data_IF_025695394694
#
_entry.id   IF_025695394694
#
_cell.length_a   1.000
_cell.length_b   1.000
_cell.length_c   1.000
_cell.angle_alpha   90.00
_cell.angle_beta   90.00
_cell.angle_gamma   90.00
#
_symmetry.space_group_name_H-M   'P 1'
#
loop_
_entity.id
_entity.type
_entity.pdbx_description
1 polymer ?
#
# COMPACT_ATOMS: atom_id res chain seq x y z
N UNK A 1 0.47 3.03 10.08
CA UNK A 1 0.47 1.24 9.15
C UNK A 1 -0.05 0.39 10.48
N UNK A 2 -1.52 -0.09 10.24
CA UNK A 2 -2.33 -0.95 10.76
C UNK A 2 -1.66 -2.15 10.98
N UNK A 3 -0.51 -2.94 10.44
CA UNK A 3 -0.05 -3.98 10.58
C UNK A 3 0.65 -3.74 11.71
N UNK A 4 1.14 -2.87 12.38
CA UNK A 4 2.04 -2.58 13.79
C UNK A 4 1.17 -2.09 14.90
N UNK A 5 -0.32 -1.55 14.52
CA UNK A 5 -1.00 -1.32 15.76
C UNK A 5 -1.70 -2.57 16.64
N UNK A 6 -1.14 -1.78 17.67
CA UNK A 6 -1.76 -3.00 19.01
C UNK A 6 -3.15 -3.54 19.17
N UNK A 7 -3.87 -4.52 19.41
CA UNK A 7 -5.31 -4.71 19.26
C UNK A 7 -5.32 -3.81 20.70
N UNK A 8 -6.86 -3.77 20.50
CA UNK A 8 -7.48 -3.12 21.91
C UNK A 8 -7.43 -4.50 22.37
N UNK A 9 -7.44 -4.19 24.44
CA UNK A 9 -7.37 -4.78 25.41
C UNK A 9 -8.73 -5.84 25.42
N UNK A 10 -8.36 -7.21 25.41
CA UNK A 10 -9.30 -8.17 25.09
C UNK A 10 -9.63 -9.08 23.87
N UNK A 11 -8.71 -8.88 23.05
CA UNK A 11 -8.31 -10.03 22.07
C UNK A 11 -7.70 -11.23 22.27
N UNK A 12 -8.33 -12.53 22.55
CA UNK A 12 -7.79 -13.69 22.64
C UNK A 12 -7.49 -14.38 21.37
N UNK A 13 -7.17 -13.95 20.32
CA UNK A 13 -7.58 -13.97 18.64
C UNK A 13 -5.91 -14.23 18.34
N UNK A 14 -6.06 -15.19 17.40
CA UNK A 14 -4.48 -15.72 16.84
C UNK A 14 -3.98 -13.98 15.95
N UNK A 15 -3.15 -13.85 15.94
CA UNK A 15 -2.32 -12.98 15.54
C UNK A 15 -2.82 -12.15 14.50
N UNK A 16 -3.39 -13.58 13.31
CA UNK A 16 -3.97 -12.98 11.89
C UNK A 16 -5.49 -12.36 11.99
N UNK A 17 -5.88 -12.98 12.66
CA UNK A 17 -7.45 -12.68 13.03
C UNK A 17 -7.37 -11.04 13.74
N UNK A 18 -6.17 -10.71 14.08
CA UNK A 18 -6.32 -9.77 15.09
C UNK A 18 -6.00 -8.35 13.87
N UNK A 19 -4.69 -9.07 12.97
CA UNK A 19 -4.68 -7.83 11.74
C UNK A 19 -5.70 -8.06 11.14
N UNK A 20 -6.98 -8.81 10.79
CA UNK A 20 -7.89 -8.75 10.04
C UNK A 20 -9.00 -7.45 10.84
N UNK A 21 -9.05 -7.65 11.93
CA UNK A 21 -10.35 -6.95 12.85
C UNK A 21 -9.25 -5.21 12.46
N UNK A 22 -8.04 -4.94 12.56
CA UNK A 22 -7.76 -3.32 12.62
C UNK A 22 -8.22 -2.84 11.04
N UNK A 23 -7.84 -4.23 10.33
CA UNK A 23 -8.48 -3.27 8.90
C UNK A 23 -9.51 -3.06 8.63
N UNK A 24 -10.65 -4.07 9.03
CA UNK A 24 -12.21 -3.87 9.08
C UNK A 24 -12.55 -2.48 10.13
N UNK A 25 -11.74 -2.05 11.32
CA UNK A 25 -11.68 -1.42 11.72
C UNK A 25 -11.76 0.30 10.86
N UNK A 26 -10.43 0.11 10.31
CA UNK A 26 -10.18 1.12 9.19
C UNK A 26 -11.12 1.46 8.16
N UNK A 27 -11.42 -0.07 7.92
CA UNK A 27 -12.58 0.39 6.80
C UNK A 27 -13.78 1.46 7.44
N UNK A 28 -14.39 0.89 8.56
CA UNK A 28 -15.55 1.36 9.27
C UNK A 28 -15.53 2.72 9.97
N UNK A 29 -13.58 3.08 10.03
CA UNK A 29 -13.98 4.38 10.21
C UNK A 29 -14.34 5.66 9.13
N UNK A 30 -13.69 4.84 8.05
CA UNK A 30 -13.63 6.28 6.81
C UNK A 30 -15.40 5.93 6.11
N UNK A 31 -15.89 4.56 6.46
CA UNK A 31 -17.22 4.89 6.13
C UNK A 31 -18.16 5.60 7.30
N UNK A 32 -17.94 5.66 8.53
CA UNK A 32 -18.79 6.42 9.72
C UNK A 32 -18.30 7.58 9.73
N UNK A 33 -16.79 8.00 9.08
CA UNK A 33 -16.16 9.32 9.06
C UNK A 33 -16.80 10.16 8.19
N UNK A 34 -16.70 9.00 7.02
CA UNK A 34 -16.75 10.20 5.52
C UNK A 34 -15.50 10.81 5.21
N UNK A 35 -14.46 9.82 5.69
CA UNK A 35 -13.15 10.57 5.31
C UNK A 35 -12.30 9.25 4.69
N UNK A 36 -11.27 9.52 3.78
CA UNK A 36 -9.87 9.12 3.10
C UNK A 36 -9.65 8.23 4.46
N UNK A 37 -9.17 7.49 4.57
CA UNK A 37 -8.58 6.99 4.98
C UNK A 37 -7.40 5.95 4.36
N UNK A 38 -5.96 6.50 4.78
CA UNK A 38 -4.59 6.47 4.20
C UNK A 38 -4.11 5.63 5.25
N UNK A 39 -3.60 4.29 4.72
CA UNK A 39 -2.43 3.67 5.50
C UNK A 39 -1.42 2.90 4.65
N UNK A 40 -0.64 2.61 5.53
CA UNK A 40 1.00 1.83 4.83
C UNK A 40 0.88 0.73 5.17
N UNK A 41 1.03 -0.49 4.05
CA UNK A 41 1.54 -1.85 4.45
C UNK A 41 2.31 -2.43 3.72
N UNK A 42 2.85 -3.01 4.40
CA UNK A 42 4.00 -3.66 4.20
C UNK A 42 4.51 -5.00 2.97
N UNK A 43 5.06 -5.02 1.62
CA UNK A 43 5.21 -6.29 1.14
C UNK A 43 5.70 -7.03 1.06
N UNK A 44 5.99 -8.58 0.98
CA UNK A 44 6.68 -9.55 1.27
C UNK A 44 8.13 -9.36 0.90
N UNK A 45 8.69 -10.03 1.35
CA UNK A 45 10.77 -10.22 1.21
C UNK A 45 10.99 -10.53 -0.55
N UNK A 46 9.76 -11.62 -0.91
CA UNK A 46 10.04 -11.60 -2.54
C UNK A 46 10.11 -10.63 -3.49
N UNK A 47 9.16 -9.36 -2.88
CA UNK A 47 8.81 -8.50 -3.97
C UNK A 47 10.11 -7.43 -3.87
N UNK A 48 11.38 -7.53 -3.31
CA UNK A 48 12.39 -6.95 -2.98
C UNK A 48 13.38 -6.95 -3.96
N UNK A 49 13.53 -7.78 -4.96
CA UNK A 49 13.97 -8.45 -6.03
C UNK A 49 13.22 -8.31 -7.09
N UNK A 50 12.30 -8.00 -6.99
CA UNK A 50 11.13 -7.79 -8.27
C UNK A 50 11.33 -6.20 -8.77
N UNK A 51 10.87 -5.88 -10.10
CA UNK A 51 11.16 -4.70 -10.79
C UNK A 51 9.60 -4.08 -9.67
N UNK A 52 8.65 -4.88 -9.94
CA UNK A 52 7.16 -3.81 -10.03
C UNK A 52 6.65 -4.84 -9.12
N UNK A 53 6.18 -4.57 -7.80
CA UNK A 53 4.55 -5.16 -6.48
C UNK A 53 3.74 -5.90 -7.47
N UNK A 54 3.38 -6.54 -7.17
CA UNK A 54 1.90 -7.65 -7.85
C UNK A 54 1.23 -7.89 -6.88
N UNK A 55 -0.02 -8.39 -7.05
CA UNK A 55 -1.43 -8.33 -6.01
C UNK A 55 -0.71 -9.23 -4.95
N UNK A 56 0.21 -10.46 -5.30
CA UNK A 56 -0.22 -11.19 -4.68
C UNK A 56 1.08 -11.36 -3.47
N UNK A 57 2.04 -10.21 -3.88
CA UNK A 57 3.00 -9.70 -2.59
C UNK A 57 2.33 -9.18 -1.75
N UNK A 58 1.43 -9.54 -0.92
CA UNK A 58 0.97 -8.85 0.28
C UNK A 58 1.37 -9.95 1.47
N UNK A 59 1.82 -9.17 2.87
CA UNK A 59 2.36 -9.44 3.75
C UNK A 59 1.81 -9.95 4.96
N UNK A 60 1.38 -11.42 5.52
CA UNK A 60 0.74 -11.50 7.18
C UNK A 60 -0.69 -12.48 6.23
N UNK A 61 -1.45 -11.45 5.51
CA UNK A 61 -2.84 -12.38 5.68
C UNK A 61 -3.70 -11.34 4.35
N UNK A 62 -3.62 -12.37 3.22
CA UNK A 62 -4.39 -11.75 1.86
C UNK A 62 -5.70 -11.00 2.71
N UNK A 63 -6.62 -11.23 3.21
CA UNK A 63 -7.90 -11.10 3.82
C UNK A 63 -7.89 -9.77 3.89
N UNK A 64 -6.37 -8.89 4.22
CA UNK A 64 -6.25 -7.62 4.26
C UNK A 64 -7.05 -6.73 2.86
N UNK A 65 -6.93 -7.35 1.71
CA UNK A 65 -7.19 -6.68 0.03
C UNK A 65 -8.79 -6.58 0.21
N UNK A 66 -9.34 -7.92 0.95
CA UNK A 66 -11.04 -7.76 0.72
C UNK A 66 -11.27 -6.34 1.48
N UNK A 67 -10.94 -5.42 2.39
CA UNK A 67 -11.50 -4.75 3.25
C UNK A 67 -11.26 -3.12 2.59
N UNK A 68 -10.21 -3.24 1.61
CA UNK A 68 -9.62 -1.83 0.70
C UNK A 68 -10.47 -1.92 -0.72
N UNK A 69 -10.59 -0.26 -0.72
CA UNK A 69 -11.64 0.42 -1.82
C UNK A 69 -10.10 0.40 -2.70
N UNK A 70 -8.66 0.67 -2.87
CA UNK A 70 -7.79 1.14 -3.18
C UNK A 70 -6.19 0.47 -3.05
N UNK A 71 -5.20 -0.38 -3.42
CA UNK A 71 -4.08 -0.47 -3.04
C UNK A 71 -3.47 0.06 -4.31
N UNK A 72 -2.48 0.49 -3.69
CA UNK A 72 -1.45 1.56 -4.44
C UNK A 72 0.06 0.49 -4.10
N UNK A 73 0.72 0.60 -4.99
CA UNK A 73 2.31 -0.03 -4.77
C UNK A 73 3.53 1.00 -4.78
N UNK A 74 4.76 0.83 -4.35
CA UNK A 74 5.54 1.92 -4.66
C UNK A 74 6.61 1.26 -5.10
N UNK A 75 6.95 1.59 -5.81
CA UNK A 75 8.15 0.28 -6.78
C UNK A 75 9.32 1.80 -6.90
N UNK A 76 10.60 0.96 -6.40
CA UNK A 76 11.90 1.81 -6.58
C UNK A 76 12.97 0.59 -6.66
N UNK A 77 13.86 0.62 -7.94
CA UNK A 77 15.20 -0.53 -8.15
C UNK A 77 16.27 0.75 -7.10
N UNK A 78 17.30 0.06 -7.28
CA UNK A 78 18.65 0.61 -6.72
C UNK A 78 18.69 2.09 -7.40
N UNK A 79 18.96 1.25 -9.09
CA UNK A 79 19.01 2.69 -10.03
C UNK A 79 17.92 3.75 -9.55
N UNK A 80 17.13 3.51 -9.88
CA UNK A 80 16.31 4.28 -9.61
C UNK A 80 15.96 5.28 -8.25
N UNK A 81 16.67 4.75 -7.26
CA UNK A 81 16.71 5.35 -6.01
C UNK A 81 18.09 6.18 -5.92
N UNK A 82 19.26 5.95 -6.83
CA UNK A 82 19.68 6.97 -7.07
C UNK A 82 19.66 7.74 -7.81
N UNK A 83 19.05 7.94 -8.72
CA UNK A 83 18.39 8.81 -9.55
C UNK A 83 17.35 9.85 -8.89
N UNK A 84 16.58 9.37 -7.43
CA UNK A 84 15.64 10.18 -7.15
C UNK A 84 14.28 10.22 -7.90
N UNK A 85 14.08 8.57 -8.17
CA UNK A 85 12.98 8.44 -9.11
C UNK A 85 12.18 7.05 -8.64
N UNK A 86 11.00 7.51 -8.74
CA UNK A 86 9.76 6.52 -7.88
C UNK A 86 9.06 6.41 -8.90
N UNK A 87 8.45 4.46 -9.20
CA UNK A 87 6.86 4.26 -10.04
C UNK A 87 6.16 3.85 -8.88
N UNK A 88 4.70 4.02 -9.74
CA UNK A 88 3.57 3.73 -8.88
C UNK A 88 2.57 2.92 -9.47
N UNK A 89 1.58 2.01 -9.37
CA UNK A 89 1.14 1.31 -10.22
C UNK A 89 0.12 0.53 -9.13
N UNK A 90 -1.26 1.00 -9.97
CA UNK A 90 -2.42 0.52 -9.11
C UNK A 90 -2.55 -1.03 -9.10
N UNK A 91 -2.63 -1.93 -7.91
CA UNK A 91 -2.51 -3.04 -7.83
C UNK A 91 -4.08 -3.50 -7.40
N UNK A 92 -5.27 -2.76 -6.85
CA UNK A 92 -6.59 -3.16 -6.86
C UNK A 92 -7.29 -1.54 -7.25
N UNK A 93 -8.57 -1.79 -7.27
CA UNK A 93 -9.28 -0.66 -7.69
C UNK A 93 -10.88 -1.07 -7.72
N UNK A 94 -11.40 -1.26 -6.46
CA UNK A 94 -12.99 -1.29 -6.53
C UNK A 94 -14.17 -0.77 -7.26
N UNK A 95 -13.75 0.22 -7.62
CA UNK A 95 -14.93 1.66 -7.46
C UNK A 95 -14.62 2.09 -9.56
N UNK A 96 -13.13 1.69 -10.04
CA UNK A 96 -13.09 2.41 -12.11
C UNK A 96 -11.98 0.98 -12.01
N UNK A 97 -12.30 0.85 -12.97
CA UNK A 97 -10.91 0.04 -14.22
C UNK A 97 -9.93 0.89 -14.17
N UNK A 98 -8.50 -0.48 -13.87
CA UNK A 98 -7.06 0.07 -14.00
C UNK A 98 -6.09 -0.97 -14.75
N UNK A 99 -4.88 -0.52 -14.90
CA UNK A 99 -4.59 -1.67 -15.69
C UNK A 99 -3.22 -1.48 -14.92
N UNK A 100 -2.62 -3.09 -14.23
CA UNK A 100 -1.81 -3.80 -13.17
C UNK A 100 -0.32 -2.88 -13.84
N UNK A 101 -0.47 -3.11 -14.94
CA UNK A 101 0.93 -2.83 -15.77
C UNK A 101 1.38 -1.46 -16.40
N UNK A 102 0.07 -0.31 -15.96
CA UNK A 102 0.87 0.71 -15.87
C UNK A 102 1.09 1.39 -14.71
N UNK A 103 2.48 2.02 -14.91
CA UNK A 103 2.95 2.86 -14.43
C UNK A 103 2.97 4.30 -14.44
N UNK A 104 3.15 5.11 -12.95
CA UNK A 104 3.08 6.16 -13.65
C UNK A 104 5.02 6.22 -12.25
N UNK A 105 5.68 6.99 -13.19
CA UNK A 105 7.39 7.57 -13.00
C UNK A 105 6.82 8.53 -11.84
N UNK A 106 7.53 9.04 -11.15
CA UNK A 106 7.44 9.88 -9.74
C UNK A 106 8.80 10.50 -9.74
N UNK A 107 8.94 11.90 -10.23
CA UNK A 107 10.07 12.61 -9.97
C UNK A 107 10.23 13.45 -8.45
N UNK A 108 11.48 13.08 -7.46
CA UNK A 108 11.38 13.09 -5.96
C UNK A 108 12.79 13.93 -6.04
N UNK A 109 12.77 14.98 -4.63
CA UNK A 109 13.62 15.38 -4.25
C UNK A 109 13.69 15.84 -2.81
N UNK A 110 13.56 14.33 -1.62
CA UNK A 110 13.07 14.23 -0.81
C UNK A 110 14.60 14.93 0.37
N UNK A 111 15.55 15.31 -0.14
CA UNK A 111 16.46 15.86 0.70
C UNK A 111 15.62 17.57 0.73
N UNK A 112 14.93 17.98 -0.11
CA UNK A 112 13.98 19.44 0.47
C UNK A 112 12.82 19.00 0.89
N UNK A 113 12.47 17.58 1.09
CA UNK A 113 11.17 17.41 1.70
C UNK A 113 10.11 17.57 0.56
N UNK A 114 10.61 17.09 -0.91
CA UNK A 114 9.48 16.99 -2.13
C UNK A 114 9.46 15.97 -2.15
N UNK A 115 8.07 15.28 -1.90
CA UNK A 115 7.82 13.67 -2.21
C UNK A 115 7.41 13.81 -4.14
N UNK A 116 7.01 14.57 -4.88
CA UNK A 116 6.44 14.58 -6.48
C UNK A 116 6.87 16.46 -6.80
N UNK A 117 7.98 16.21 -7.53
CA UNK A 117 7.84 17.16 -8.94
C UNK A 117 7.61 17.47 -9.56
N UNK A 118 7.10 16.19 -10.60
CA UNK A 118 6.79 15.37 -11.79
C UNK A 118 5.83 14.54 -11.80
N UNK A 119 5.60 14.09 -12.79
CA UNK A 119 4.81 12.58 -13.20
C UNK A 119 4.14 12.33 -14.31
N UNK A 120 4.94 11.02 -14.93
CA UNK A 120 5.01 11.10 -16.24
C UNK A 120 4.34 9.28 -16.73
N UNK A 121 3.11 8.87 -17.09
CA UNK A 121 3.36 7.18 -17.76
C UNK A 121 4.04 6.82 -18.57
N UNK A 122 4.65 5.46 -17.76
CA UNK A 122 5.55 4.77 -18.37
C UNK A 122 5.20 3.59 -19.06
#
# INVERSE_FOLDING_TARGET
>A
YFDIQKPEKGSSFSDRSVIDAIWKMGKNIADVKQCLVVTADQSNKASRTKQSVESSDTTEDKRKDAHLDVRVALNQTAREKDDMVMRINVLFHRHRRFNVNREVLILQQLDLAQPLLDSEFI
#
